data_IF_260598671876
#
_entry.id   IF_260598671876
#
_cell.length_a   1.000
_cell.length_b   1.000
_cell.length_c   1.000
_cell.angle_alpha   90.00
_cell.angle_beta   90.00
_cell.angle_gamma   90.00
#
_symmetry.space_group_name_H-M   'P 1'
#
loop_
_entity.id
_entity.type
_entity.pdbx_description
1 polymer ?
#
# COMPACT_ATOMS: atom_id res chain seq x y z
N UNK A 1 8.78 7.14 -8.79
CA UNK A 1 8.39 5.61 -9.55
C UNK A 1 8.14 4.64 -8.71
N UNK A 2 8.76 4.64 -7.02
CA UNK A 2 8.76 4.02 -6.52
C UNK A 2 7.11 3.69 -5.89
N UNK A 3 6.66 4.74 -5.02
CA UNK A 3 5.49 4.93 -4.83
C UNK A 3 4.06 4.57 -6.04
N UNK A 4 4.14 4.52 -6.94
CA UNK A 4 3.56 4.25 -8.27
C UNK A 4 3.58 2.68 -8.27
N UNK A 5 4.58 2.04 -8.08
CA UNK A 5 4.86 0.73 -8.44
C UNK A 5 4.84 -0.12 -6.80
N UNK A 6 4.58 0.43 -5.52
CA UNK A 6 4.11 -0.15 -4.60
C UNK A 6 2.56 -0.31 -4.68
N UNK A 7 1.82 0.59 -5.14
CA UNK A 7 0.44 1.18 -4.91
C UNK A 7 0.11 0.25 -6.45
N UNK A 8 0.65 0.24 -7.90
CA UNK A 8 0.16 -0.95 -8.72
C UNK A 8 0.36 -2.36 -8.29
N UNK A 9 1.89 -2.68 -7.48
CA UNK A 9 1.65 -4.01 -6.91
C UNK A 9 0.24 -4.67 -5.99
N UNK A 10 0.42 -3.40 -4.94
CA UNK A 10 -0.82 -3.73 -4.09
C UNK A 10 -2.18 -4.04 -4.78
N UNK A 11 -2.67 -3.00 -6.11
CA UNK A 11 -3.98 -2.78 -6.35
C UNK A 11 -4.33 -4.32 -7.35
N UNK A 12 -2.59 -4.97 -8.09
CA UNK A 12 -2.69 -6.30 -8.78
C UNK A 12 -3.03 -7.49 -8.09
N UNK A 13 -1.79 -7.49 -6.71
CA UNK A 13 -2.70 -8.66 -5.89
C UNK A 13 -4.13 -8.65 -5.10
N UNK A 14 -4.42 -7.71 -5.11
CA UNK A 14 -5.88 -7.56 -4.08
C UNK A 14 -6.54 -8.06 -5.17
N UNK A 15 -6.52 -7.24 -5.95
CA UNK A 15 -7.52 -7.94 -7.40
C UNK A 15 -7.45 -9.77 -7.51
N UNK A 16 -6.42 -9.96 -7.64
CA UNK A 16 -6.33 -11.39 -7.49
C UNK A 16 -6.52 -12.01 -6.69
N UNK A 17 -7.15 -11.72 -5.68
CA UNK A 17 -7.30 -12.32 -4.37
C UNK A 17 -8.86 -12.38 -3.95
N UNK A 18 -9.26 -11.15 -4.43
CA UNK A 18 -10.49 -10.74 -3.54
C UNK A 18 -11.63 -10.92 -5.02
N UNK A 19 -11.25 -10.82 -6.13
CA UNK A 19 -11.82 -10.23 -7.40
C UNK A 19 -12.70 -8.62 -7.34
N UNK A 20 -13.29 -8.46 -8.55
CA UNK A 20 -14.00 -6.99 -9.11
C UNK A 20 -14.89 -6.99 -7.65
N UNK A 21 -15.28 -7.75 -7.04
CA UNK A 21 -16.29 -7.51 -6.05
C UNK A 21 -16.56 -6.77 -4.43
N UNK A 22 -14.78 -7.49 -4.38
CA UNK A 22 -14.50 -7.33 -2.87
C UNK A 22 -13.46 -6.61 -2.90
N UNK A 23 -13.13 -5.84 -3.85
CA UNK A 23 -12.18 -4.44 -3.70
C UNK A 23 -11.63 -4.12 -2.93
N UNK A 24 -10.41 -3.58 -2.21
CA UNK A 24 -10.42 -2.64 -1.15
C UNK A 24 -10.38 -1.32 -2.00
N UNK A 25 -11.28 -0.81 -2.48
CA UNK A 25 -10.77 0.90 -2.94
C UNK A 25 -10.73 1.72 -1.84
N UNK A 26 -11.36 1.88 -0.36
CA UNK A 26 -11.01 2.91 0.49
C UNK A 26 -9.62 2.78 0.61
N UNK A 27 -8.71 1.22 0.88
CA UNK A 27 -7.23 1.17 1.23
C UNK A 27 -6.40 1.49 -0.04
N UNK A 28 -6.62 1.40 -0.67
CA UNK A 28 -5.61 1.93 -2.74
C UNK A 28 -6.36 3.76 -2.40
N UNK A 29 -7.62 4.35 -1.88
CA UNK A 29 -7.29 5.49 -2.18
C UNK A 29 -6.17 5.95 -0.71
N UNK A 30 -6.31 5.53 0.48
CA UNK A 30 -5.49 5.99 1.32
C UNK A 30 -3.96 5.54 0.67
N UNK A 31 -4.02 4.49 -0.27
CA UNK A 31 -2.31 4.75 -0.37
C UNK A 31 -1.67 5.43 -1.21
N UNK A 32 -2.89 6.00 -2.25
CA UNK A 32 -2.63 7.17 -2.75
C UNK A 32 -2.59 8.34 -2.17
N UNK A 33 -3.15 9.06 -1.30
CA UNK A 33 -3.31 9.90 -0.53
C UNK A 33 -1.92 9.54 -0.03
N UNK A 34 -1.79 8.63 0.68
CA UNK A 34 -0.09 8.86 1.58
C UNK A 34 0.95 8.59 0.57
N UNK A 35 1.05 7.99 -0.38
CA UNK A 35 2.12 8.28 -1.44
C UNK A 35 2.24 10.18 -1.28
N UNK A 36 1.29 10.74 -1.83
CA UNK A 36 1.24 12.58 -1.94
C UNK A 36 1.87 12.77 -1.23
N UNK A 37 1.35 12.56 0.13
CA UNK A 37 1.91 13.35 1.19
C UNK A 37 3.12 13.42 1.37
N UNK A 38 3.72 11.52 1.40
CA UNK A 38 4.96 11.72 1.25
C UNK A 38 5.98 11.75 0.58
N UNK A 39 5.61 12.22 -1.00
CA UNK A 39 6.06 13.31 -1.86
C UNK A 39 6.34 14.42 -1.83
N UNK A 40 5.03 14.86 -1.04
CA UNK A 40 4.78 16.37 -0.71
C UNK A 40 5.89 16.88 0.09
N UNK A 41 6.10 15.98 1.66
CA UNK A 41 6.90 16.37 2.45
C UNK A 41 8.60 16.13 2.12
N UNK A 42 9.27 15.37 0.99
CA UNK A 42 10.06 15.07 0.49
C UNK A 42 10.58 16.44 -0.39
N UNK A 43 9.71 17.17 -0.98
CA UNK A 43 9.50 18.68 -1.55
C UNK A 43 9.98 19.39 -0.82
N UNK A 44 9.18 19.31 0.45
CA UNK A 44 9.53 20.81 1.55
C UNK A 44 10.84 20.34 2.31
N UNK A 45 11.28 19.11 2.53
CA UNK A 45 12.15 18.84 3.40
C UNK A 45 13.42 18.54 2.81
N UNK A 46 14.69 19.02 2.38
CA UNK A 46 15.50 18.76 0.86
C UNK A 46 16.31 17.34 2.07
N UNK A 47 16.68 17.46 3.22
CA UNK A 47 17.30 16.98 3.80
C UNK A 47 16.70 15.31 4.15
N UNK A 48 15.60 14.99 3.58
CA UNK A 48 14.89 13.96 3.61
C UNK A 48 15.37 13.00 2.66
N UNK A 49 16.46 11.84 3.15
CA UNK A 49 16.29 10.98 1.93
C UNK A 49 15.25 10.05 0.80
N UNK A 50 15.40 9.85 -0.27
CA UNK A 50 14.59 9.09 -0.71
C UNK A 50 14.69 7.91 -0.24
N UNK A 51 15.51 7.30 0.19
CA UNK A 51 15.52 5.42 0.62
C UNK A 51 14.47 5.76 1.74
N UNK A 52 14.20 6.52 2.65
CA UNK A 52 13.79 6.90 3.95
C UNK A 52 11.99 6.98 3.52
N UNK A 53 11.74 7.87 2.31
CA UNK A 53 10.43 8.27 1.93
C UNK A 53 10.01 6.69 1.05
N UNK A 54 10.62 6.22 0.71
CA UNK A 54 10.56 4.64 0.10
C UNK A 54 10.28 3.64 1.25
N UNK A 55 11.07 3.61 1.94
CA UNK A 55 11.16 2.56 3.59
C UNK A 55 9.84 2.64 4.58
N UNK A 56 9.09 4.15 3.93
CA UNK A 56 8.05 4.52 5.25
C UNK A 56 7.17 4.13 4.48
N UNK A 57 6.93 4.63 2.86
CA UNK A 57 5.81 4.01 2.07
C UNK A 57 5.91 2.72 1.92
N UNK A 58 7.02 1.72 1.85
CA UNK A 58 6.43 0.31 1.84
C UNK A 58 6.28 0.03 3.20
N UNK A 59 6.23 0.37 4.33
CA UNK A 59 5.80 -0.15 5.16
C UNK A 59 4.41 0.41 5.44
N UNK A 60 4.14 1.46 5.23
CA UNK A 60 2.54 1.97 4.90
C UNK A 60 1.54 0.76 4.17
N UNK A 61 2.42 0.69 2.70
CA UNK A 61 1.81 -0.67 2.15
C UNK A 61 1.72 -1.85 2.62
N UNK A 62 2.21 -2.35 3.66
CA UNK A 62 2.41 -3.55 3.98
C UNK A 62 1.15 -3.66 5.56
N UNK A 63 1.12 -2.16 5.84
CA UNK A 63 -0.01 -2.20 6.77
C UNK A 63 -1.29 -2.01 6.51
N UNK A 64 -1.59 -1.46 5.05
CA UNK A 64 -2.93 -1.46 4.51
C UNK A 64 -3.05 -2.72 4.30
N UNK A 65 -1.91 -3.86 3.55
CA UNK A 65 -2.69 -5.11 2.76
C UNK A 65 -3.13 -5.91 3.96
N UNK A 66 -2.32 -5.62 5.13
CA UNK A 66 -2.82 -6.47 6.32
C UNK A 66 -3.66 -6.23 6.70
N UNK A 67 -4.73 -5.54 6.40
CA UNK A 67 -6.16 -5.09 7.35
C UNK A 67 -6.93 -5.18 5.78
N UNK A 68 -6.91 -6.08 4.64
CA UNK A 68 -7.68 -6.18 3.88
C UNK A 68 -8.50 -7.71 4.09
N UNK A 69 -9.57 -7.77 3.58
CA UNK A 69 -10.80 -9.13 2.81
C UNK A 69 -9.49 -9.90 2.93
N UNK A 70 -9.34 -10.16 1.84
CA UNK A 70 -8.20 -10.89 1.20
C UNK A 70 -7.27 -11.30 2.02
N UNK A 71 -6.33 -10.63 2.59
CA UNK A 71 -5.41 -11.23 3.32
C UNK A 71 -5.58 -11.76 4.08
N UNK A 72 -6.64 -11.35 4.89
CA UNK A 72 -7.17 -11.95 6.33
C UNK A 72 -7.72 -13.26 6.50
N UNK A 73 -8.44 -13.89 4.71
CA UNK A 73 -8.91 -14.90 4.63
C UNK A 73 -7.60 -15.58 4.34
N UNK A 74 -5.98 -15.32 3.67
CA UNK A 74 -5.12 -16.14 3.32
C UNK A 74 -4.82 -16.56 4.53
N UNK A 75 -4.18 -15.46 5.73
CA UNK A 75 -3.66 -15.97 6.77
C UNK A 75 -5.07 -16.86 7.90
N UNK A 76 -6.18 -16.59 7.49
CA UNK A 76 -6.99 -18.26 8.44
C UNK A 76 -6.64 -19.24 7.63
N UNK A 77 -6.22 -19.50 6.15
CA UNK A 77 -6.14 -20.86 5.54
C UNK A 77 -5.09 -21.11 5.83
N UNK A 78 -4.12 -20.29 6.54
CA UNK A 78 -2.35 -20.83 6.74
C UNK A 78 -2.51 -21.50 8.10
N UNK A 79 -3.42 -20.64 8.91
CA UNK A 79 -3.21 -20.88 10.67
C UNK A 79 -4.59 -22.61 11.03
N UNK A 80 -5.40 -22.80 10.10
CA UNK A 80 -6.14 -23.92 10.24
C UNK A 80 -5.88 -24.82 9.04
#
# INVERSE_FOLDING_TARGET
>A
AAVVLLTATFGFAEYAAAGAANFPYFQLGCLIVGGLILVSLKRKYDKMYTAEVVGAFALYTILMALFTNPVIDAVKNIVT
#
